data_IF_639967727193
#
_entry.id   IF_639967727193
#
_cell.length_a   1.000
_cell.length_b   1.000
_cell.length_c   1.000
_cell.angle_alpha   90.00
_cell.angle_beta   90.00
_cell.angle_gamma   90.00
#
_symmetry.space_group_name_H-M   'P 1'
#
loop_
_entity.id
_entity.type
_entity.pdbx_description
1 polymer ?
#
# COMPACT_ATOMS: atom_id res chain seq x y z
N UNK A 1 27.74 -33.53 -7.91
CA UNK A 1 26.34 -33.57 -7.14
C UNK A 1 25.94 -33.09 -6.02
N UNK A 2 25.92 -31.77 -5.55
CA UNK A 2 25.43 -31.16 -4.23
C UNK A 2 25.49 -29.97 -3.74
N UNK A 3 25.01 -28.94 -4.75
CA UNK A 3 24.77 -27.60 -5.05
C UNK A 3 23.75 -26.72 -4.56
N UNK A 4 22.87 -27.40 -4.52
CA UNK A 4 21.26 -26.60 -4.62
C UNK A 4 21.07 -27.23 -3.16
N UNK A 5 20.84 -28.32 -2.51
CA UNK A 5 20.27 -28.74 -1.40
C UNK A 5 21.17 -28.36 -0.12
N UNK A 6 22.34 -27.71 -0.50
CA UNK A 6 23.17 -27.70 0.76
C UNK A 6 23.03 -25.98 0.84
N UNK A 7 22.43 -25.18 -0.39
CA UNK A 7 22.12 -23.84 -0.03
C UNK A 7 20.75 -23.35 0.36
N UNK A 8 19.49 -24.75 0.49
CA UNK A 8 18.25 -24.70 0.10
C UNK A 8 17.97 -24.70 1.83
N UNK A 9 18.62 -26.05 2.15
CA UNK A 9 18.60 -26.23 3.35
C UNK A 9 18.90 -25.42 4.95
N UNK A 10 19.95 -24.42 4.90
CA UNK A 10 19.89 -23.29 5.20
C UNK A 10 18.99 -22.43 5.49
N UNK A 11 18.88 -22.18 4.06
CA UNK A 11 17.34 -20.72 4.05
C UNK A 11 15.92 -21.25 4.14
N UNK A 12 15.59 -22.78 4.47
CA UNK A 12 14.52 -23.18 5.21
C UNK A 12 14.25 -22.96 6.25
N UNK A 13 15.33 -22.97 7.21
CA UNK A 13 15.41 -23.31 8.36
C UNK A 13 15.20 -22.01 9.10
N UNK A 14 15.51 -20.73 9.40
CA UNK A 14 14.53 -19.54 9.61
C UNK A 14 13.34 -19.29 8.88
N UNK A 15 12.53 -19.81 7.89
CA UNK A 15 11.46 -19.52 7.52
C UNK A 15 10.33 -20.66 8.22
N UNK A 16 10.81 -21.88 8.88
CA UNK A 16 10.42 -22.90 9.24
C UNK A 16 10.13 -22.45 11.02
N UNK A 17 11.09 -21.97 11.21
CA UNK A 17 11.22 -21.53 12.58
C UNK A 17 10.46 -20.06 12.49
N UNK A 18 10.29 -19.48 11.77
CA UNK A 18 9.09 -18.01 11.93
C UNK A 18 8.09 -19.01 11.47
N UNK A 19 7.37 -19.73 10.61
CA UNK A 19 6.37 -20.13 10.38
C UNK A 19 5.97 -21.22 11.57
N UNK A 20 6.93 -22.10 12.41
CA UNK A 20 6.34 -22.63 13.60
C UNK A 20 5.80 -21.75 14.98
N UNK A 21 6.69 -20.47 15.03
CA UNK A 21 6.58 -19.62 15.94
C UNK A 21 5.20 -19.08 15.42
N UNK A 22 4.88 -18.86 14.41
CA UNK A 22 3.34 -18.32 14.07
C UNK A 22 2.32 -19.21 14.31
N UNK A 23 2.46 -20.36 14.20
CA UNK A 23 1.32 -21.18 13.90
C UNK A 23 1.88 -21.57 15.91
N UNK A 24 2.83 -21.56 16.41
CA UNK A 24 2.29 -21.49 18.05
C UNK A 24 1.84 -20.44 18.81
N UNK A 25 2.36 -19.47 18.21
CA UNK A 25 1.51 -17.74 18.70
C UNK A 25 -0.01 -18.20 18.26
N UNK A 26 -0.48 -18.84 17.14
CA UNK A 26 -2.19 -18.54 16.75
C UNK A 26 -2.25 -19.56 17.75
N UNK A 27 -2.09 -20.77 17.90
CA UNK A 27 -2.62 -21.59 18.92
C UNK A 27 -2.39 -21.59 20.66
N UNK A 28 -1.29 -21.10 20.92
CA UNK A 28 -1.37 -20.72 22.29
C UNK A 28 -1.76 -19.61 22.77
N UNK A 29 -3.02 -18.75 22.11
CA UNK A 29 -3.50 -17.88 21.78
C UNK A 29 -2.87 -16.56 22.68
N UNK A 30 -1.22 -16.45 22.38
CA UNK A 30 -0.46 -15.55 22.77
C UNK A 30 1.27 -15.19 22.87
N UNK A 31 0.71 -14.62 21.83
CA UNK A 31 2.19 -13.52 21.47
C UNK A 31 1.47 -12.26 20.63
N UNK A 32 0.58 -12.13 21.02
CA UNK A 32 0.11 -10.40 20.47
C UNK A 32 -1.55 -9.88 20.18
N UNK A 33 -1.79 -9.69 21.12
CA UNK A 33 -3.33 -8.69 20.93
C UNK A 33 -4.32 -9.24 20.10
N UNK A 34 -4.90 -10.05 20.72
CA UNK A 34 -5.99 -10.48 20.32
C UNK A 34 -7.28 -10.25 21.59
N UNK A 35 -7.84 -9.31 21.69
CA UNK A 35 -8.65 -9.12 22.38
C UNK A 35 -9.77 -10.08 22.94
N UNK A 36 -9.56 -10.60 24.25
CA UNK A 36 -10.32 -11.76 24.11
C UNK A 36 -11.82 -11.26 24.79
N UNK A 37 -11.97 -10.37 24.84
CA UNK A 37 -13.36 -9.30 25.20
C UNK A 37 -13.34 -8.50 24.02
N UNK A 38 -14.88 -8.72 23.36
CA UNK A 38 -15.39 -8.03 22.99
C UNK A 38 -14.98 -6.53 23.14
N UNK A 39 -15.21 -6.34 24.33
CA UNK A 39 -15.46 -4.81 24.87
C UNK A 39 -13.86 -4.32 24.53
N UNK A 40 -12.86 -5.15 24.75
CA UNK A 40 -11.53 -4.24 24.41
C UNK A 40 -11.12 -4.16 23.06
N UNK A 41 -11.91 -4.96 22.19
CA UNK A 41 -11.76 -4.27 20.96
C UNK A 41 -12.39 -3.90 20.44
N UNK A 42 -13.88 -3.11 21.25
CA UNK A 42 -14.38 -1.85 20.69
C UNK A 42 -13.84 -0.64 21.02
N UNK A 43 -13.06 -0.59 22.50
CA UNK A 43 -11.90 0.31 22.57
C UNK A 43 -11.13 0.89 22.12
N UNK A 44 -10.21 -0.52 21.31
CA UNK A 44 -9.25 -0.10 20.47
C UNK A 44 -9.66 0.54 19.50
N UNK A 45 -10.84 -0.02 18.61
CA UNK A 45 -11.10 0.36 17.63
C UNK A 45 -11.60 1.50 17.40
N UNK A 46 -12.39 2.31 18.79
CA UNK A 46 -12.99 3.34 19.27
C UNK A 46 -11.36 4.64 19.09
N UNK A 47 -10.45 3.91 19.62
CA UNK A 47 -9.42 4.75 20.21
C UNK A 47 -8.59 4.81 18.59
N UNK A 48 -8.68 3.80 17.83
CA UNK A 48 -7.69 4.19 16.62
C UNK A 48 -8.96 4.72 15.51
N UNK A 49 -9.68 4.94 16.23
CA UNK A 49 -11.26 5.85 15.05
C UNK A 49 -10.89 7.06 15.53
N UNK A 50 -11.13 7.65 16.87
CA UNK A 50 -10.66 8.76 17.01
C UNK A 50 -9.22 9.51 16.73
N UNK A 51 -7.90 8.67 17.13
CA UNK A 51 -6.57 9.09 16.08
C UNK A 51 -7.33 9.64 15.09
N UNK A 52 -7.90 8.84 14.07
CA UNK A 52 -7.58 8.60 12.34
C UNK A 52 -9.03 10.08 12.76
N UNK A 53 -9.69 10.43 13.15
CA UNK A 53 -10.08 11.83 13.13
C UNK A 53 -9.71 12.87 13.55
N UNK A 54 -8.75 12.52 14.79
CA UNK A 54 -7.89 13.97 15.29
C UNK A 54 -6.70 13.73 13.73
N UNK A 55 -6.45 13.08 13.37
CA UNK A 55 -5.45 13.26 12.29
C UNK A 55 -6.08 14.45 10.91
N UNK A 56 -7.76 13.62 10.73
CA UNK A 56 -8.16 14.12 9.39
C UNK A 56 -8.82 15.67 9.64
N UNK A 57 -8.64 16.02 11.04
CA UNK A 57 -9.32 17.34 11.69
C UNK A 57 -7.69 18.20 11.31
N UNK A 58 -6.37 17.53 11.61
CA UNK A 58 -5.34 18.42 11.54
C UNK A 58 -5.27 18.84 10.10
N UNK A 59 -5.16 17.79 8.88
CA UNK A 59 -5.74 17.73 7.38
C UNK A 59 -6.48 18.81 6.86
N UNK A 60 -7.85 18.95 8.24
CA UNK A 60 -8.80 19.97 7.59
C UNK A 60 -8.45 21.24 7.26
N UNK A 61 -8.49 22.15 6.16
CA UNK A 61 -8.16 23.66 5.83
C UNK A 61 -9.06 24.69 7.31
N UNK A 62 -8.50 25.24 8.00
CA UNK A 62 -8.80 26.51 8.85
C UNK A 62 -9.35 27.32 8.23
N UNK A 63 -11.16 27.70 7.96
CA UNK A 63 -11.47 28.43 6.81
C UNK A 63 -12.01 27.99 6.01
N UNK A 64 -13.02 28.49 5.35
CA UNK A 64 -13.67 27.99 3.79
C UNK A 64 -12.75 28.54 2.90
N UNK A 65 -11.77 26.75 2.04
CA UNK A 65 -11.05 26.87 1.25
C UNK A 65 -11.61 27.70 0.20
N UNK A 66 -10.80 28.42 -0.51
CA UNK A 66 -10.94 28.82 -2.17
C UNK A 66 -11.35 27.67 -2.61
N UNK A 67 -12.87 27.88 -3.75
CA UNK A 67 -12.90 26.66 -4.24
C UNK A 67 -11.89 25.94 -5.17
N UNK A 68 -11.18 27.24 -6.02
CA UNK A 68 -10.23 26.01 -6.64
C UNK A 68 -9.44 25.26 -6.07
N UNK A 69 -9.48 25.17 -4.81
CA UNK A 69 -7.85 24.76 -3.96
C UNK A 69 -8.79 23.18 -4.27
N UNK A 70 -10.13 23.68 -3.56
CA UNK A 70 -10.95 22.06 -3.44
C UNK A 70 -11.20 21.44 -4.80
N UNK A 71 -11.25 22.11 -5.91
CA UNK A 71 -11.67 21.28 -7.00
C UNK A 71 -9.67 20.99 -7.65
N UNK A 72 -8.80 21.25 -6.97
CA UNK A 72 -7.57 20.96 -7.65
C UNK A 72 -7.67 20.04 -6.81
N UNK A 73 -7.84 19.63 -5.43
CA UNK A 73 -7.59 18.37 -4.38
C UNK A 73 -8.79 17.22 -4.96
N UNK A 74 -9.91 17.24 -5.74
CA UNK A 74 -10.38 16.72 -6.37
C UNK A 74 -10.38 16.05 -7.21
N UNK A 75 -9.47 16.49 -8.31
CA UNK A 75 -8.87 16.26 -9.63
C UNK A 75 -7.51 16.30 -9.50
N UNK A 76 -6.73 16.50 -8.65
CA UNK A 76 -5.41 16.02 -8.77
C UNK A 76 -4.86 14.74 -8.92
N UNK A 77 -5.11 13.35 -8.87
CA UNK A 77 -5.30 11.78 -8.90
C UNK A 77 -5.36 11.83 -10.74
N UNK A 78 -6.73 11.96 -10.62
CA UNK A 78 -6.78 12.53 -12.27
C UNK A 78 -6.40 13.17 -13.27
N UNK A 79 -5.78 14.69 -13.20
CA UNK A 79 -4.86 14.97 -13.49
C UNK A 79 -3.77 14.66 -14.00
N UNK A 80 -2.78 14.25 -12.96
CA UNK A 80 -1.62 13.72 -12.67
C UNK A 80 -1.64 12.42 -13.42
N UNK A 81 -2.32 11.36 -13.57
CA UNK A 81 -2.48 10.14 -14.42
C UNK A 81 -2.74 10.27 -15.57
N UNK A 82 -3.97 11.13 -16.21
CA UNK A 82 -3.80 11.59 -17.04
C UNK A 82 -2.30 11.91 -18.44
N UNK A 83 -1.81 12.93 -17.39
CA UNK A 83 -0.34 13.69 -17.46
C UNK A 83 0.84 12.54 -18.36
N UNK A 84 0.72 11.46 -16.87
CA UNK A 84 1.84 10.52 -17.12
C UNK A 84 1.29 9.44 -18.54
N UNK A 85 0.03 9.22 -18.42
CA UNK A 85 -0.29 8.32 -19.25
C UNK A 85 -0.49 9.02 -20.75
N UNK A 86 -0.22 10.26 -21.25
CA UNK A 86 0.05 10.98 -22.11
C UNK A 86 1.20 11.00 -22.67
N UNK A 87 2.67 11.35 -21.61
CA UNK A 87 3.99 11.47 -21.37
C UNK A 87 4.41 10.10 -22.15
N UNK A 88 3.96 8.96 -21.33
CA UNK A 88 4.17 7.69 -21.62
C UNK A 88 3.86 7.33 -23.29
N UNK A 89 2.83 7.78 -23.92
CA UNK A 89 2.27 8.00 -24.99
C UNK A 89 3.27 8.49 -25.87
N UNK A 90 4.19 9.58 -25.94
CA UNK A 90 4.63 10.43 -26.20
C UNK A 90 6.13 9.84 -26.76
N UNK A 91 6.77 8.89 -25.64
CA UNK A 91 8.07 8.48 -25.19
C UNK A 91 7.88 7.14 -25.90
N UNK A 92 7.11 6.30 -26.00
CA UNK A 92 6.64 5.66 -26.73
C UNK A 92 6.71 5.20 -28.41
N UNK A 93 6.32 6.64 -28.79
CA UNK A 93 6.18 6.68 -30.39
C UNK A 93 7.15 7.50 -30.27
N UNK A 94 8.54 8.05 -29.63
CA UNK A 94 9.62 8.65 -30.04
C UNK A 94 10.77 7.87 -30.29
N UNK A 95 11.31 7.54 -31.64
CA UNK A 95 11.96 6.16 -31.88
C UNK A 95 13.64 7.01 -31.22
N UNK A 96 13.91 8.24 -30.76
CA UNK A 96 14.77 8.67 -30.63
C UNK A 96 15.16 8.21 -29.16
N UNK A 97 14.40 7.90 -28.44
CA UNK A 97 14.58 7.23 -26.99
C UNK A 97 15.07 6.06 -26.63
N UNK A 98 15.57 5.64 -25.64
CA UNK A 98 16.67 4.66 -25.39
C UNK A 98 15.62 3.22 -24.68
N UNK A 99 15.73 2.52 -25.05
CA UNK A 99 14.52 1.28 -24.32
C UNK A 99 14.43 1.01 -23.25
N UNK A 100 15.71 1.43 -22.49
CA UNK A 100 15.39 2.03 -20.23
C UNK A 100 14.45 2.78 -20.30
N UNK A 101 14.81 3.60 -20.85
CA UNK A 101 13.79 5.12 -20.24
C UNK A 101 12.08 4.83 -20.88
N UNK A 102 11.99 3.93 -22.07
CA UNK A 102 10.87 3.50 -22.26
C UNK A 102 10.19 2.49 -21.19
N UNK A 103 10.82 1.80 -20.87
CA UNK A 103 10.71 0.68 -19.76
C UNK A 103 10.14 1.70 -18.43
N UNK A 104 10.79 2.63 -17.88
CA UNK A 104 10.69 3.70 -16.55
C UNK A 104 8.91 3.81 -16.90
N UNK A 105 8.91 4.59 -17.92
CA UNK A 105 7.33 5.02 -18.36
C UNK A 105 6.34 3.77 -18.43
N UNK A 106 6.29 2.87 -18.77
CA UNK A 106 5.60 1.82 -18.74
C UNK A 106 4.93 1.44 -17.28
N UNK A 107 6.20 1.26 -16.67
CA UNK A 107 6.05 1.10 -14.92
C UNK A 107 5.17 2.06 -14.36
N UNK A 108 5.86 3.22 -14.59
CA UNK A 108 5.14 4.06 -14.15
C UNK A 108 3.48 4.53 -14.32
N UNK A 109 3.20 3.74 -15.64
CA UNK A 109 1.92 3.48 -15.59
C UNK A 109 0.71 2.70 -15.47
N UNK A 110 1.85 1.10 -15.29
CA UNK A 110 1.16 0.26 -14.40
C UNK A 110 1.23 1.24 -12.60
N UNK A 111 1.91 1.55 -12.37
CA UNK A 111 1.68 2.29 -11.11
C UNK A 111 0.26 3.41 -10.56
N UNK A 112 -0.02 3.79 -11.95
CA UNK A 112 -0.92 4.70 -11.70
C UNK A 112 -2.42 4.08 -11.70
N UNK A 113 -2.46 2.76 -11.67
CA UNK A 113 -3.59 2.04 -11.26
C UNK A 113 -4.00 1.66 -9.77
N UNK A 114 -2.38 1.32 -9.40
CA UNK A 114 -2.13 1.56 -7.67
C UNK A 114 -2.50 3.10 -6.79
N UNK A 115 -2.21 4.07 -7.55
CA UNK A 115 -2.32 5.44 -7.28
C UNK A 115 -4.01 5.56 -7.13
N UNK A 116 -4.56 5.17 -8.22
CA UNK A 116 -6.10 5.57 -8.29
C UNK A 116 -7.29 5.14 -7.27
N UNK A 117 -6.74 3.70 -6.88
CA UNK A 117 -7.19 2.69 -6.66
C UNK A 117 -7.32 2.41 -5.18
N UNK A 118 -5.54 2.35 -4.59
CA UNK A 118 -5.27 2.55 -3.70
C UNK A 118 -5.71 2.24 -2.48
N UNK A 119 -6.33 2.85 -1.49
CA UNK A 119 -6.49 1.91 -0.11
C UNK A 119 -7.77 0.55 -0.49
N UNK A 120 -9.00 1.36 -1.69
CA UNK A 120 -9.84 0.21 -2.06
C UNK A 120 -9.04 -0.87 -2.10
N UNK A 121 -8.70 -1.17 -2.79
CA UNK A 121 -7.22 -2.52 -2.84
C UNK A 121 -6.55 -2.92 -2.11
N UNK A 122 -6.09 -2.74 -1.03
CA UNK A 122 -5.77 -2.86 -0.12
C UNK A 122 -6.97 -3.59 0.91
N UNK A 123 -8.03 -2.86 1.29
CA UNK A 123 -9.15 -3.29 1.87
C UNK A 123 -9.69 -4.24 1.38
N UNK A 124 -9.72 -4.73 -0.01
CA UNK A 124 -10.51 -6.21 -0.39
C UNK A 124 -9.50 -7.45 0.02
N UNK A 125 -7.67 -7.13 -0.08
CA UNK A 125 -7.08 -8.21 0.64
C UNK A 125 -6.96 -8.38 1.44
N UNK A 126 -7.42 -7.45 2.61
CA UNK A 126 -7.59 -7.81 4.31
C UNK A 126 -8.60 -8.22 4.59
N UNK A 127 -9.75 -8.85 3.46
CA UNK A 127 -10.70 -9.60 4.09
C UNK A 127 -10.80 -11.32 4.23
#
# INVERSE_FOLDING_TARGET
MGSLISLILPALVPAFTDGVRGLFAKITGGAGGQPQNMQERIQLIEAETERLKALAQLDAPNGEPSKWIIDLRACYRYVIVTFILVATIVVVYSPSVPATIVGVFLDMTGACMSFIIGERMYLAIKK
#
